data_IF_925112845323
#
_entry.id   IF_925112845323
#
_cell.length_a   1.000
_cell.length_b   1.000
_cell.length_c   1.000
_cell.angle_alpha   90.00
_cell.angle_beta   90.00
_cell.angle_gamma   90.00
#
_symmetry.space_group_name_H-M   'P 1'
#
loop_
_entity.id
_entity.type
_entity.pdbx_description
1 polymer ?
#
# COMPACT_ATOMS: atom_id res chain seq x y z
N UNK A 1 8.69 -2.67 -0.28
CA UNK A 1 7.59 -2.42 0.47
C UNK A 1 7.26 -2.50 1.60
N UNK A 2 6.70 -2.20 2.48
CA UNK A 2 6.55 -2.96 3.96
C UNK A 2 5.49 -3.82 3.78
N UNK A 3 5.55 -4.66 5.06
CA UNK A 3 4.16 -5.98 5.15
C UNK A 3 2.65 -5.53 5.30
N UNK A 4 1.93 -6.03 5.12
CA UNK A 4 0.66 -6.10 5.75
C UNK A 4 0.63 -7.69 6.71
N UNK A 5 1.15 -7.45 8.24
CA UNK A 5 1.56 -8.21 8.83
C UNK A 5 1.08 -9.73 9.10
N UNK A 6 -0.45 -9.44 9.50
CA UNK A 6 -1.57 -10.29 9.68
C UNK A 6 -2.54 -10.87 8.32
N UNK A 7 -1.73 -11.12 7.51
CA UNK A 7 -2.61 -11.52 6.65
C UNK A 7 -2.67 -13.15 5.79
N UNK A 8 -3.48 -13.66 6.85
CA UNK A 8 -3.03 -15.33 6.54
C UNK A 8 -3.94 -15.78 5.41
N UNK A 9 -5.35 -15.14 5.16
CA UNK A 9 -6.95 -15.60 4.66
C UNK A 9 -7.14 -14.39 3.93
N UNK A 10 -6.98 -14.54 2.68
CA UNK A 10 -7.64 -12.82 1.98
C UNK A 10 -8.83 -12.69 1.52
N UNK A 11 -9.59 -11.74 1.71
CA UNK A 11 -10.73 -12.01 1.55
C UNK A 11 -11.56 -12.02 0.03
N UNK A 12 -10.37 -11.57 -0.71
CA UNK A 12 -10.52 -11.01 -2.09
C UNK A 12 -9.45 -11.59 -2.86
N UNK A 13 -9.53 -12.35 -3.65
CA UNK A 13 -8.35 -12.44 -4.82
C UNK A 13 -8.12 -10.98 -5.62
N UNK A 14 -6.78 -10.89 -5.74
CA UNK A 14 -6.18 -9.65 -6.44
C UNK A 14 -4.76 -10.05 -6.98
N UNK A 15 -4.93 -9.11 -8.48
CA UNK A 15 -3.76 -9.29 -9.16
C UNK A 15 -2.35 -8.25 -8.03
N UNK A 16 -2.77 -8.00 -7.62
CA UNK A 16 -1.97 -6.38 -6.25
C UNK A 16 -1.38 -7.19 -5.64
N UNK A 17 -0.05 -6.91 -5.37
CA UNK A 17 1.11 -7.72 -4.26
C UNK A 17 0.78 -7.09 -2.97
N UNK A 18 -0.12 -7.44 -2.04
CA UNK A 18 -0.41 -7.05 -0.69
C UNK A 18 0.70 -7.22 0.09
N UNK A 19 1.59 -8.15 -0.27
CA UNK A 19 3.08 -8.31 1.08
C UNK A 19 2.69 -8.55 2.15
N UNK A 20 2.41 -10.05 2.20
CA UNK A 20 2.07 -10.28 3.02
C UNK A 20 3.09 -10.61 4.17
N UNK A 21 2.76 -10.55 5.46
CA UNK A 21 3.51 -10.99 6.80
C UNK A 21 5.08 -10.55 6.40
N UNK A 22 5.61 -10.78 5.22
CA UNK A 22 7.28 -9.99 5.57
C UNK A 22 7.27 -9.20 4.01
N UNK A 23 8.37 -8.09 4.65
CA UNK A 23 8.50 -6.89 3.48
C UNK A 23 9.29 -7.35 2.19
N UNK A 24 8.81 -6.77 1.12
CA UNK A 24 9.49 -7.24 -0.14
C UNK A 24 10.48 -5.93 -0.27
N UNK A 25 11.77 -6.55 -0.67
CA UNK A 25 12.99 -5.25 -1.32
C UNK A 25 12.07 -5.03 -2.73
N UNK A 26 12.33 -3.76 -3.52
CA UNK A 26 11.92 -3.44 -4.12
C UNK A 26 12.32 -1.79 -4.81
N UNK A 27 12.52 -1.70 -5.50
CA UNK A 27 13.03 -0.63 -6.24
C UNK A 27 11.36 0.53 -6.16
N UNK A 28 11.24 1.43 -5.57
CA UNK A 28 10.33 2.17 -5.76
C UNK A 28 10.82 3.49 -5.82
N UNK A 29 10.23 3.83 -6.86
CA UNK A 29 10.28 5.23 -7.35
C UNK A 29 8.87 6.36 -7.26
N UNK A 30 8.42 5.64 -7.30
CA UNK A 30 6.87 6.34 -6.58
C UNK A 30 5.77 5.55 -5.86
N UNK A 31 5.07 6.41 -5.02
CA UNK A 31 4.64 6.06 -3.95
C UNK A 31 3.49 6.47 -3.89
N UNK A 32 2.09 5.92 -3.85
CA UNK A 32 0.92 6.63 -3.05
C UNK A 32 0.43 6.61 -2.00
N UNK A 33 0.13 7.39 -0.80
CA UNK A 33 -1.07 7.42 0.33
C UNK A 33 -2.02 7.63 0.35
N UNK A 34 -3.20 6.91 0.34
CA UNK A 34 -4.82 7.35 0.12
C UNK A 34 -5.32 7.18 1.82
N UNK A 35 -5.72 8.59 2.51
CA UNK A 35 -6.72 8.66 3.41
C UNK A 35 -7.83 8.77 3.10
N UNK A 36 -8.57 7.92 3.77
CA UNK A 36 -10.19 8.12 4.07
C UNK A 36 -10.91 8.03 5.49
N UNK A 37 -11.94 9.47 5.78
CA UNK A 37 -11.64 9.67 7.20
C UNK A 37 -13.81 9.78 7.02
N UNK A 38 -14.31 9.58 8.11
CA UNK A 38 -15.34 9.69 8.50
C UNK A 38 -15.68 11.07 7.98
N UNK A 39 -17.05 11.36 7.69
CA UNK A 39 -17.78 12.51 6.85
C UNK A 39 -17.40 12.39 5.34
N UNK A 40 -17.20 11.47 5.02
CA UNK A 40 -16.88 10.99 3.47
C UNK A 40 -15.54 11.74 3.00
N UNK A 41 -14.52 12.03 3.84
CA UNK A 41 -13.37 12.95 3.52
C UNK A 41 -12.63 11.93 2.68
N UNK A 42 -12.09 12.34 1.84
CA UNK A 42 -11.21 11.47 1.00
C UNK A 42 -9.89 12.72 0.41
N UNK A 43 -8.08 12.16 0.93
CA UNK A 43 -7.88 12.35 0.44
C UNK A 43 -6.43 11.19 0.08
N UNK A 44 -5.57 11.89 -1.23
CA UNK A 44 -4.22 11.10 -1.72
C UNK A 44 -3.00 12.26 -1.55
N UNK A 45 -1.62 11.81 -1.52
CA UNK A 45 -0.68 12.10 -1.82
C UNK A 45 -0.10 11.62 -2.99
N UNK A 46 0.93 12.14 -3.65
CA UNK A 46 1.65 11.19 -4.30
C UNK A 46 3.09 12.08 -4.06
N UNK A 47 4.20 10.86 -4.00
CA UNK A 47 5.54 11.10 -4.02
C UNK A 47 6.39 10.39 -4.62
N UNK A 48 7.49 11.17 -5.59
CA UNK A 48 8.41 11.05 -6.28
C UNK A 48 9.80 10.73 -5.69
N UNK A 49 10.54 10.00 -6.03
CA UNK A 49 12.19 10.26 -5.75
C UNK A 49 12.44 11.34 -6.37
N UNK A 50 13.43 12.16 -5.71
CA UNK A 50 13.92 13.12 -6.54
C UNK A 50 15.08 12.88 -7.19
N UNK A 51 15.55 13.80 -8.13
CA UNK A 51 16.02 13.85 -9.09
C UNK A 51 17.73 13.65 -8.29
#
# INVERSE_FOLDING_TARGET
APATINLDNPSVQTAIDLVPKVPKKKKIDVALSNSFGFGGTNASLVFRRHA
#
